data_IF_117086529797
#
_entry.id   IF_117086529797
#
_cell.length_a   1.000
_cell.length_b   1.000
_cell.length_c   1.000
_cell.angle_alpha   90.00
_cell.angle_beta   90.00
_cell.angle_gamma   90.00
#
_symmetry.space_group_name_H-M   'P 1'
#
loop_
_entity.id
_entity.type
_entity.pdbx_description
1 polymer ?
#
# COMPACT_ATOMS: atom_id res chain seq x y z
N UNK A 1 19.86 -13.16 -7.22
CA UNK A 1 19.59 -12.16 -6.83
C UNK A 1 20.72 -12.11 -5.80
N UNK A 2 20.60 -10.51 -5.05
CA UNK A 2 21.96 -10.70 -4.19
C UNK A 2 20.74 -10.33 -2.57
N UNK A 3 20.13 -10.23 -2.56
CA UNK A 3 19.29 -10.07 -1.16
C UNK A 3 18.08 -11.29 -1.38
N UNK A 4 17.86 -11.32 -0.04
CA UNK A 4 16.26 -12.35 0.13
C UNK A 4 15.32 -11.20 -0.13
N UNK A 5 15.54 -10.14 0.95
CA UNK A 5 14.47 -9.00 0.85
C UNK A 5 15.24 -7.86 0.15
N UNK A 6 14.05 -6.93 -0.19
CA UNK A 6 14.24 -5.98 -0.53
C UNK A 6 13.19 -4.90 0.45
N UNK A 7 13.52 -3.83 0.88
CA UNK A 7 12.08 -3.02 2.00
C UNK A 7 12.38 -1.86 1.55
N UNK A 8 10.85 -1.15 0.56
CA UNK A 8 11.01 -0.20 0.35
C UNK A 8 10.22 1.11 1.75
N UNK A 9 11.13 1.89 2.13
CA UNK A 9 10.57 2.98 3.50
C UNK A 9 10.29 3.84 2.46
N UNK A 10 9.26 4.33 2.13
CA UNK A 10 8.95 5.86 1.85
C UNK A 10 8.86 6.76 3.43
N UNK A 11 10.11 7.76 3.20
CA UNK A 11 10.17 8.75 4.12
C UNK A 11 9.37 10.52 3.73
N UNK A 12 8.62 10.38 4.79
CA UNK A 12 7.87 11.68 4.46
C UNK A 12 8.60 13.26 5.78
N UNK A 13 7.84 12.57 6.85
CA UNK A 13 7.61 13.46 8.32
C UNK A 13 7.98 12.27 9.12
N UNK A 14 7.89 12.53 10.47
CA UNK A 14 7.82 11.98 11.76
C UNK A 14 9.07 11.08 12.10
N UNK A 15 9.86 11.80 12.30
CA UNK A 15 11.28 10.85 12.47
C UNK A 15 11.10 10.05 13.28
N UNK A 16 10.60 9.91 14.62
CA UNK A 16 10.76 9.00 15.61
C UNK A 16 9.71 8.06 15.12
N UNK A 17 8.88 8.17 14.41
CA UNK A 17 7.99 6.75 14.15
C UNK A 17 8.83 6.36 12.80
N UNK A 18 9.23 6.94 12.29
CA UNK A 18 10.13 6.60 11.22
C UNK A 18 11.86 5.34 11.27
N UNK A 19 12.18 6.05 13.00
CA UNK A 19 13.25 5.11 13.53
C UNK A 19 12.26 3.86 14.00
N UNK A 20 11.46 4.12 14.25
CA UNK A 20 10.82 2.70 15.08
C UNK A 20 10.63 2.12 13.62
N UNK A 21 9.79 2.01 12.46
CA UNK A 21 9.95 1.55 11.36
C UNK A 21 11.27 0.80 11.05
N UNK A 22 12.39 1.32 10.58
CA UNK A 22 13.73 0.43 10.48
C UNK A 22 13.77 0.33 11.28
N UNK A 23 13.81 0.11 12.69
CA UNK A 23 14.43 -0.56 14.06
C UNK A 23 13.16 -2.15 14.17
N UNK A 24 12.13 -2.16 13.65
CA UNK A 24 11.42 -2.96 13.29
C UNK A 24 12.04 -4.08 12.33
N UNK A 25 12.88 -3.79 11.40
CA UNK A 25 13.73 -4.58 10.78
C UNK A 25 14.67 -5.00 10.67
N UNK A 26 15.06 -6.40 11.00
CA UNK A 26 16.11 -7.31 11.63
C UNK A 26 17.59 -6.85 10.58
N UNK A 27 18.15 -6.77 11.45
CA UNK A 27 20.05 -6.47 10.83
C UNK A 27 20.47 -8.11 10.56
N UNK A 28 19.90 -8.13 9.06
CA UNK A 28 20.55 -9.08 8.72
C UNK A 28 21.27 -9.06 7.04
N UNK A 29 22.40 -9.99 7.00
CA UNK A 29 23.07 -9.70 5.25
C UNK A 29 21.82 -10.24 4.23
N UNK A 30 20.73 -10.74 4.58
CA UNK A 30 20.11 -11.35 2.91
C UNK A 30 18.81 -10.27 2.96
N UNK A 31 19.00 -8.72 3.99
CA UNK A 31 18.23 -7.62 3.69
C UNK A 31 19.09 -6.10 2.85
N UNK A 32 18.17 -5.79 2.15
CA UNK A 32 18.15 -4.72 1.71
C UNK A 32 17.10 -4.11 1.93
N UNK A 33 17.42 -2.50 2.91
CA UNK A 33 16.38 -1.18 3.18
C UNK A 33 16.74 -0.13 2.30
N UNK A 34 16.07 0.03 1.67
CA UNK A 34 15.81 1.22 1.03
C UNK A 34 14.30 2.19 1.48
N UNK A 35 15.65 3.56 1.67
CA UNK A 35 14.83 4.52 2.30
C UNK A 35 14.54 5.61 1.39
N UNK A 36 13.58 6.34 0.94
CA UNK A 36 13.51 6.87 -0.16
C UNK A 36 12.84 8.18 0.58
N UNK A 37 13.38 9.08 0.42
CA UNK A 37 12.99 10.36 1.24
C UNK A 37 12.29 11.53 0.13
N UNK A 38 11.16 11.47 1.10
CA UNK A 38 9.97 12.21 0.20
C UNK A 38 9.73 13.64 0.71
N UNK A 39 10.47 14.00 1.93
CA UNK A 39 10.44 15.43 2.87
C UNK A 39 10.85 16.41 2.02
N UNK A 40 10.02 17.58 2.16
CA UNK A 40 10.18 19.05 1.94
C UNK A 40 11.86 19.30 1.66
N UNK A 41 11.68 18.83 3.15
CA UNK A 41 13.75 19.22 3.82
C UNK A 41 14.58 18.00 4.10
N UNK A 42 15.35 17.70 3.42
CA UNK A 42 15.79 16.24 2.91
C UNK A 42 16.19 16.25 4.28
N UNK A 43 16.47 14.60 4.86
CA UNK A 43 16.54 14.51 5.84
C UNK A 43 18.19 14.06 5.46
N UNK A 44 18.59 14.63 6.82
CA UNK A 44 20.37 14.17 7.28
C UNK A 44 20.75 13.20 7.17
N UNK A 45 22.06 12.86 6.52
CA UNK A 45 21.89 11.41 6.46
C UNK A 45 22.68 11.12 7.68
N UNK A 46 23.70 11.54 8.78
CA UNK A 46 23.61 11.20 10.16
C UNK A 46 22.60 11.01 10.74
N UNK A 47 20.94 11.06 10.12
CA UNK A 47 19.80 10.40 10.90
C UNK A 47 19.34 9.87 10.41
N UNK A 48 20.02 9.01 9.01
CA UNK A 48 19.62 7.74 8.72
C UNK A 48 19.77 6.69 9.16
N UNK A 49 18.90 5.90 9.80
CA UNK A 49 19.02 4.81 10.72
C UNK A 49 19.60 3.72 10.06
N UNK A 50 20.76 3.45 10.91
CA UNK A 50 21.98 2.01 10.27
C UNK A 50 21.85 1.14 10.78
N UNK A 51 22.09 -0.34 10.08
CA UNK A 51 22.31 -1.83 9.98
C UNK A 51 23.67 -1.60 9.91
N UNK A 52 24.04 -2.59 11.16
CA UNK A 52 25.37 -3.37 10.71
C UNK A 52 25.42 -4.48 9.82
N UNK A 53 24.80 -5.48 9.36
CA UNK A 53 24.39 -6.42 8.62
C UNK A 53 23.65 -5.84 6.95
N UNK A 54 22.33 -5.33 7.49
CA UNK A 54 21.58 -5.20 6.03
C UNK A 54 22.06 -3.79 5.64
N UNK A 55 21.69 -3.84 4.32
CA UNK A 55 22.52 -2.83 3.60
C UNK A 55 21.10 -1.79 3.07
N UNK A 56 21.44 -0.71 3.75
CA UNK A 56 20.89 0.34 3.83
C UNK A 56 21.17 1.30 2.59
N UNK A 57 19.92 1.31 1.38
CA UNK A 57 20.07 2.33 0.51
C UNK A 57 19.34 3.70 0.60
N UNK A 58 19.82 4.43 0.50
CA UNK A 58 19.37 5.81 0.32
C UNK A 58 19.27 6.61 -0.46
N UNK A 59 17.69 7.06 -1.26
CA UNK A 59 17.33 7.58 -2.74
C UNK A 59 16.51 9.15 -1.86
N UNK A 60 16.33 9.62 -3.04
CA UNK A 60 15.59 11.15 -2.92
C UNK A 60 14.09 10.81 -4.25
N UNK A 61 12.95 11.47 -3.38
CA UNK A 61 11.77 11.83 -4.69
C UNK A 61 11.01 13.31 -4.79
N UNK A 62 10.44 13.18 -5.49
CA UNK A 62 9.69 14.63 -5.62
C UNK A 62 8.79 15.19 -4.24
N UNK A 63 8.97 15.91 -3.34
CA UNK A 63 8.28 15.76 -2.63
C UNK A 63 6.45 16.59 -2.65
N UNK A 64 6.28 17.01 -3.67
CA UNK A 64 5.34 17.24 -4.06
C UNK A 64 4.13 15.92 -5.05
N UNK A 65 4.87 14.95 -5.31
CA UNK A 65 4.35 14.16 -6.19
C UNK A 65 3.81 12.65 -5.27
N UNK A 66 4.10 13.07 -3.92
CA UNK A 66 3.08 12.03 -2.73
C UNK A 66 4.04 10.61 -2.77
N UNK A 67 3.39 9.60 -1.82
CA UNK A 67 4.15 8.77 -1.68
C UNK A 67 4.35 7.44 -2.51
N UNK A 68 3.99 7.70 -3.32
CA UNK A 68 3.60 6.99 -4.85
C UNK A 68 4.90 7.34 -5.67
N UNK A 69 5.49 8.33 -5.87
CA UNK A 69 6.44 8.61 -6.47
C UNK A 69 7.81 8.19 -5.34
N UNK A 70 7.99 8.23 -4.49
CA UNK A 70 8.97 7.83 -3.51
C UNK A 70 8.43 6.46 -3.46
N UNK A 71 7.84 5.28 -3.65
CA UNK A 71 7.91 4.05 -3.63
C UNK A 71 8.11 3.55 -5.57
N UNK A 72 7.79 4.71 -6.23
CA UNK A 72 8.48 4.15 -7.86
C UNK A 72 9.61 3.58 -7.83
N UNK A 73 10.50 5.46 -7.39
CA UNK A 73 11.90 5.62 -6.94
C UNK A 73 12.67 4.34 -5.87
N UNK A 74 12.02 3.91 -5.13
CA UNK A 74 12.36 2.64 -4.62
C UNK A 74 12.51 1.30 -5.30
N UNK A 75 11.16 1.35 -5.96
CA UNK A 75 11.12 0.12 -7.36
C UNK A 75 12.52 -0.13 -7.96
N UNK A 76 12.94 1.02 -8.30
CA UNK A 76 14.11 1.26 -9.10
C UNK A 76 15.32 0.60 -8.79
N UNK A 77 15.63 0.36 -6.79
CA UNK A 77 16.48 0.12 -6.43
C UNK A 77 16.55 -1.47 -5.80
N UNK A 78 15.62 -1.69 -5.85
CA UNK A 78 15.58 -3.26 -5.73
C UNK A 78 15.89 -4.71 -6.16
N UNK A 79 16.64 -5.42 -5.12
CA UNK A 79 17.81 -5.91 -5.83
C UNK A 79 17.61 -7.45 -4.59
N UNK A 80 16.37 -7.86 -4.18
CA UNK A 80 16.01 -8.80 -3.41
C UNK A 80 14.99 -9.64 -4.19
N UNK A 81 15.38 -11.03 -4.09
CA UNK A 81 14.64 -11.90 -4.34
C UNK A 81 12.68 -11.47 -4.20
N UNK A 82 12.44 -11.04 -3.03
CA UNK A 82 10.75 -10.48 -2.47
C UNK A 82 11.40 -8.93 -2.10
N UNK A 83 10.07 -8.60 -2.73
CA UNK A 83 10.10 -7.19 -2.06
C UNK A 83 8.98 -6.66 -0.70
N UNK A 84 8.57 -6.27 0.33
CA UNK A 84 7.89 -5.22 0.86
C UNK A 84 7.93 -3.64 0.69
N UNK A 85 6.92 -3.12 1.56
CA UNK A 85 6.48 -2.00 1.97
C UNK A 85 5.96 -2.02 2.88
N UNK A 86 7.29 -0.55 3.71
CA UNK A 86 7.06 -0.75 4.94
C UNK A 86 6.85 1.28 4.91
N UNK A 87 5.58 1.83 5.46
CA UNK A 87 5.35 3.06 5.72
C UNK A 87 5.73 3.13 6.85
N UNK A 88 6.31 5.01 6.74
CA UNK A 88 6.95 4.94 7.52
C UNK A 88 6.78 5.37 9.22
N UNK A 89 5.52 5.47 9.12
CA UNK A 89 4.82 5.33 10.66
C UNK A 89 3.93 3.85 11.01
N UNK A 90 4.40 2.97 10.48
CA UNK A 90 4.10 1.59 10.98
C UNK A 90 5.27 0.73 11.17
N UNK A 91 5.07 -0.46 11.42
CA UNK A 91 6.16 -1.93 11.71
C UNK A 91 5.69 -2.68 11.98
N UNK A 92 6.84 -3.70 11.43
CA UNK A 92 6.89 -5.05 11.19
C UNK A 92 6.72 -5.81 12.89
N UNK A 93 5.78 -7.04 12.85
CA UNK A 93 6.01 -7.85 14.35
C UNK A 93 7.43 -8.46 14.34
N UNK A 94 7.57 -8.50 15.34
CA UNK A 94 9.15 -9.28 16.06
C UNK A 94 8.90 -10.58 15.10
N UNK A 95 7.88 -11.60 14.88
CA UNK A 95 8.17 -12.59 14.77
C UNK A 95 7.87 -12.27 12.51
N UNK A 96 7.50 -11.31 12.48
CA UNK A 96 7.10 -11.34 10.74
C UNK A 96 8.57 -11.75 10.01
N UNK A 97 9.80 -11.60 10.05
CA UNK A 97 10.54 -12.44 9.32
C UNK A 97 10.76 -14.11 9.11
N UNK A 98 10.33 -14.54 10.39
CA UNK A 98 10.30 -15.86 10.19
C UNK A 98 9.03 -16.51 9.46
N UNK A 99 8.09 -15.36 9.44
CA UNK A 99 6.73 -15.96 8.16
C UNK A 99 7.36 -15.78 7.35
N UNK A 100 8.16 -14.73 6.83
CA UNK A 100 8.07 -14.83 5.77
C UNK A 100 9.64 -15.51 5.25
N UNK A 101 10.60 -16.18 5.85
CA UNK A 101 11.46 -17.16 5.47
C UNK A 101 10.38 -18.33 4.98
N UNK A 102 9.30 -18.63 5.55
CA UNK A 102 8.74 -19.57 4.67
C UNK A 102 8.76 -20.20 3.60
N UNK A 103 8.29 -18.56 2.97
CA UNK A 103 8.20 -18.41 0.94
C UNK A 103 9.32 -18.10 0.37
N UNK A 104 10.66 -18.37 0.81
CA UNK A 104 12.20 -17.70 0.55
C UNK A 104 11.80 -18.88 -1.20
N UNK A 105 11.55 -20.23 -0.84
CA UNK A 105 11.54 -21.16 -1.40
C UNK A 105 10.19 -21.06 -2.68
N UNK A 106 9.32 -20.63 -2.17
CA UNK A 106 7.70 -20.41 -2.77
C UNK A 106 7.93 -19.42 -4.34
N UNK A 107 6.95 -20.12 -5.28
CA UNK A 107 6.89 -19.68 -6.45
C UNK A 107 5.58 -18.42 -6.62
N UNK A 108 5.20 -18.19 -5.54
CA UNK A 108 3.69 -17.28 -5.61
C UNK A 108 4.41 -16.07 -5.79
N UNK A 109 3.31 -15.19 -6.58
CA UNK A 109 3.77 -14.12 -7.27
C UNK A 109 3.18 -12.90 -6.14
N UNK A 110 2.67 -13.16 -5.14
CA UNK A 110 1.61 -12.51 -4.18
C UNK A 110 1.95 -13.51 -2.77
N UNK A 111 2.17 -13.25 -2.13
CA UNK A 111 1.86 -13.96 -0.35
C UNK A 111 1.35 -13.07 0.68
N UNK A 112 0.09 -12.93 1.04
CA UNK A 112 -0.85 -12.08 1.97
C UNK A 112 -0.99 -12.52 3.34
N UNK A 113 -0.30 -11.74 3.97
CA UNK A 113 -0.54 -11.80 5.49
C UNK A 113 -1.56 -11.07 6.40
N UNK A 114 -2.04 -11.22 7.50
CA UNK A 114 -2.80 -10.65 8.49
C UNK A 114 -2.00 -9.63 8.77
N UNK A 115 -2.69 -8.42 8.85
CA UNK A 115 -1.67 -7.28 9.76
C UNK A 115 -3.02 -7.28 10.99
N UNK A 116 -2.57 -5.99 12.13
CA UNK A 116 -2.67 -6.13 13.13
C UNK A 116 -3.07 -4.64 13.22
N UNK A 117 -3.41 -3.55 14.41
CA UNK A 117 -3.29 -2.16 14.28
C UNK A 117 -3.53 -1.49 15.35
N UNK A 118 -3.05 -1.03 16.31
CA UNK A 118 -2.93 -0.53 17.14
C UNK A 118 -2.71 1.96 17.11
N UNK A 119 -3.86 2.29 18.01
CA UNK A 119 -3.93 3.40 18.48
C UNK A 119 -2.71 4.10 18.58
N UNK A 120 -1.95 4.86 18.69
CA UNK A 120 -0.78 5.66 19.03
C UNK A 120 -0.94 6.44 20.08
N UNK A 121 -2.34 7.42 20.03
CA UNK A 121 -2.63 7.57 21.95
C UNK A 121 -2.60 6.82 22.75
N UNK A 122 -2.64 5.62 22.79
CA UNK A 122 -2.90 4.56 24.20
C UNK A 122 -2.62 3.26 24.10
N UNK A 123 -1.95 2.73 22.57
CA UNK A 123 -1.50 1.99 22.51
C UNK A 123 -2.54 0.38 22.63
N UNK A 124 -3.86 1.30 22.29
CA UNK A 124 -5.16 0.17 22.46
C UNK A 124 -5.25 -0.37 20.54
N UNK A 125 -5.90 -1.48 20.61
CA UNK A 125 -6.26 -2.05 19.16
C UNK A 125 -7.45 -1.07 18.54
N UNK A 126 -6.84 -0.94 17.34
CA UNK A 126 -8.06 -0.44 16.41
C UNK A 126 -8.86 -1.10 15.20
N UNK A 127 -9.34 -0.67 14.73
CA UNK A 127 -10.28 -1.99 13.50
C UNK A 127 -9.52 -1.68 12.37
N UNK A 128 -8.44 -1.00 12.12
CA UNK A 128 -8.40 -0.49 10.78
C UNK A 128 -7.58 -1.40 10.13
N UNK A 129 -7.14 -2.73 10.75
CA UNK A 129 -6.59 -4.33 10.09
C UNK A 129 -7.93 -5.03 9.99
N UNK A 130 -8.47 -4.62 10.49
CA UNK A 130 -10.21 -6.03 10.64
C UNK A 130 -10.72 -6.58 8.84
N UNK A 131 -10.94 -5.50 7.89
CA UNK A 131 -11.15 -6.05 6.90
C UNK A 131 -10.44 -6.57 6.43
N UNK A 132 -9.43 -6.11 6.28
CA UNK A 132 -7.83 -7.32 5.36
C UNK A 132 -7.61 -8.48 6.40
N UNK A 133 -7.55 -8.49 7.43
CA UNK A 133 -7.78 -9.97 8.12
C UNK A 133 -9.03 -10.73 7.61
N UNK A 134 -9.92 -10.38 7.46
CA UNK A 134 -11.74 -10.91 6.65
C UNK A 134 -11.45 -11.30 5.27
N UNK A 135 -10.69 -11.02 4.86
CA UNK A 135 -10.15 -11.44 3.25
C UNK A 135 -9.06 -12.43 3.04
N UNK A 136 -8.24 -12.57 4.57
CA UNK A 136 -7.22 -13.91 4.79
C UNK A 136 -8.31 -15.30 5.30
N UNK A 137 -9.32 -14.79 5.92
CA UNK A 137 -9.67 -15.54 6.31
C UNK A 137 -10.93 -16.66 5.64
N UNK A 138 -11.36 -15.38 4.28
CA UNK A 138 -12.18 -15.29 3.33
C UNK A 138 -11.53 -16.95 2.08
N UNK A 139 -10.22 -16.32 2.17
CA UNK A 139 -9.17 -17.09 1.39
C UNK A 139 -8.36 -18.45 2.08
N UNK A 140 -8.67 -18.48 3.03
CA UNK A 140 -8.08 -19.18 3.93
C UNK A 140 -9.05 -20.89 3.95
N UNK A 141 -10.47 -20.09 4.49
CA UNK A 141 -11.38 -20.93 5.20
C UNK A 141 -12.63 -21.33 3.14
N UNK A 142 -12.59 -20.42 2.30
CA UNK A 142 -13.29 -20.58 2.00
C UNK A 142 -12.48 -20.26 0.04
N UNK A 143 -11.60 -20.61 0.20
CA UNK A 143 -10.74 -20.37 -1.31
C UNK A 143 -11.32 -19.59 -1.89
N UNK A 144 -11.31 -18.22 -1.54
CA UNK A 144 -12.08 -17.02 -2.39
C UNK A 144 -11.02 -15.57 -2.48
N UNK A 145 -10.44 -15.47 -3.31
CA UNK A 145 -9.17 -14.74 -3.71
C UNK A 145 -9.41 -13.05 -4.11
N UNK A 146 -10.71 -12.94 -4.49
CA UNK A 146 -10.90 -11.84 -5.55
C UNK A 146 -11.08 -10.95 -4.45
N UNK A 147 -11.56 -10.99 -2.95
CA UNK A 147 -10.89 -9.71 -1.99
C UNK A 147 -9.32 -9.31 -1.98
N UNK A 148 -8.95 -10.33 -1.90
CA UNK A 148 -7.50 -10.19 -2.07
C UNK A 148 -6.97 -9.29 -2.71
N UNK A 149 -7.07 -10.13 -4.04
CA UNK A 149 -6.45 -9.68 -5.49
C UNK A 149 -7.01 -7.88 -5.84
N UNK A 150 -8.43 -7.43 -5.44
CA UNK A 150 -9.17 -6.56 -6.27
C UNK A 150 -9.81 -5.40 -4.99
N UNK A 151 -9.87 -6.02 -3.47
CA UNK A 151 -9.87 -5.08 -2.45
C UNK A 151 -9.02 -5.08 -1.78
N UNK A 152 -8.05 -5.48 -1.93
CA UNK A 152 -6.29 -5.15 -0.70
C UNK A 152 -5.85 -4.22 -1.50
N UNK A 153 -6.15 -2.92 -1.21
CA UNK A 153 -5.39 -1.87 -1.86
C UNK A 153 -4.01 -1.13 -0.91
N UNK A 154 -3.82 -1.89 0.23
CA UNK A 154 -2.37 -1.02 0.35
C UNK A 154 -1.36 -2.04 0.23
N UNK A 155 -0.26 -1.39 -0.36
CA UNK A 155 0.84 -2.37 -0.41
C UNK A 155 1.27 -3.39 0.73
N UNK A 156 1.04 -2.73 2.14
CA UNK A 156 1.88 -3.35 3.44
C UNK A 156 1.61 -4.75 3.45
N UNK A 157 1.31 -5.43 4.20
CA UNK A 157 1.26 -6.72 4.41
C UNK A 157 1.53 -7.88 3.27
N UNK A 158 2.06 -7.67 3.02
CA UNK A 158 2.19 -8.44 1.55
C UNK A 158 3.56 -8.85 1.19
N UNK A 159 4.30 -10.10 1.03
CA UNK A 159 5.64 -10.33 0.50
C UNK A 159 5.49 -10.43 -1.17
N UNK A 160 5.91 -9.75 -2.31
CA UNK A 160 5.96 -9.83 -3.60
C UNK A 160 6.99 -9.99 -3.78
N UNK A 161 7.01 -11.29 -5.28
CA UNK A 161 8.18 -11.57 -5.62
C UNK A 161 8.71 -10.60 -6.74
N UNK A 162 10.04 -10.01 -6.44
CA UNK A 162 10.61 -8.84 -7.38
C UNK A 162 10.55 -9.37 -9.00
N UNK A 163 10.89 -10.43 -9.75
CA UNK A 163 10.93 -10.74 -10.92
C UNK A 163 9.51 -10.33 -11.23
N UNK A 164 8.06 -10.46 -10.56
CA UNK A 164 6.96 -10.60 -10.80
C UNK A 164 6.81 -9.23 -10.99
N UNK A 165 6.88 -7.96 -10.30
CA UNK A 165 6.58 -6.68 -10.62
C UNK A 165 7.42 -6.46 -11.10
N UNK A 166 8.73 -6.32 -11.41
CA UNK A 166 9.56 -5.83 -12.57
C UNK A 166 8.99 -5.80 -14.04
N UNK A 167 8.78 -7.26 -13.95
CA UNK A 167 8.38 -7.75 -15.26
C UNK A 167 7.03 -7.43 -15.64
N UNK A 168 6.15 -7.12 -15.19
CA UNK A 168 4.51 -6.66 -15.30
C UNK A 168 4.97 -4.57 -14.93
N UNK A 169 5.93 -4.60 -14.90
CA UNK A 169 6.74 -2.98 -14.53
C UNK A 169 5.09 -2.02 -13.84
N UNK A 170 4.92 -2.65 -12.54
CA UNK A 170 3.74 -2.14 -12.52
C UNK A 170 4.43 -1.02 -11.49
N UNK A 171 3.70 -0.03 -11.65
CA UNK A 171 4.05 1.09 -10.92
C UNK A 171 2.35 2.25 -9.69
N UNK A 172 2.79 2.90 -8.84
CA UNK A 172 1.86 3.15 -8.05
C UNK A 172 1.86 4.63 -9.15
N UNK A 173 0.90 4.84 -8.64
CA UNK A 173 0.04 6.37 -8.91
C UNK A 173 1.18 7.20 -8.33
N UNK A 174 1.21 8.39 -8.93
CA UNK A 174 2.15 9.98 -8.84
C UNK A 174 0.88 10.94 -8.27
N UNK A 175 0.04 10.55 -6.85
CA UNK A 175 -0.82 11.31 -6.75
C UNK A 175 -0.85 11.78 -5.45
N UNK A 176 -1.55 12.73 -4.54
CA UNK A 176 -1.91 13.14 -3.07
C UNK A 176 -2.58 11.89 -2.53
N UNK A 177 -3.35 11.23 -2.91
CA UNK A 177 -4.18 10.11 -1.92
C UNK A 177 -4.45 8.76 -2.90
N UNK A 178 -5.00 8.06 -2.32
CA UNK A 178 -5.05 6.65 -3.07
C UNK A 178 -4.33 5.77 -4.24
N UNK A 179 -2.48 6.25 -4.24
CA UNK A 179 -1.54 6.55 -5.18
C UNK A 179 -0.91 4.76 -4.96
N UNK A 180 -1.80 4.21 -3.71
CA UNK A 180 -1.49 2.74 -3.91
C UNK A 180 -2.71 1.80 -4.36
N UNK A 181 -3.65 2.41 -4.79
CA UNK A 181 -4.66 1.76 -5.59
C UNK A 181 -4.77 1.14 -6.59
N UNK A 182 -3.89 1.56 -7.51
CA UNK A 182 -3.24 1.50 -9.25
C UNK A 182 -2.96 0.15 -9.00
N UNK A 183 -1.15 0.25 -8.06
CA UNK A 183 -0.47 -1.03 -8.03
C UNK A 183 -0.96 -2.03 -7.83
N UNK A 184 -1.89 -1.72 -6.40
CA UNK A 184 -2.18 -3.32 -5.70
C UNK A 184 -3.90 -3.48 -6.79
N UNK A 185 -4.39 -2.84 -7.50
CA UNK A 185 -5.19 -3.90 -8.46
C UNK A 185 -4.26 -4.23 -9.46
N UNK A 186 -3.33 -3.68 -10.25
CA UNK A 186 -2.50 -4.49 -11.38
C UNK A 186 -2.05 -5.60 -11.06
N UNK A 187 -1.03 -5.57 -9.60
CA UNK A 187 -0.42 -6.50 -8.96
C UNK A 187 -1.17 -7.68 -8.49
N UNK A 188 -2.64 -7.34 -8.17
CA UNK A 188 -3.45 -8.14 -7.82
C UNK A 188 -4.14 -8.96 -8.65
N UNK A 189 -4.44 -8.38 -9.90
CA UNK A 189 -5.06 -9.08 -11.11
C UNK A 189 -4.01 -9.64 -11.92
N UNK A 190 -2.80 -9.81 -12.10
CA UNK A 190 -2.21 -9.88 -13.08
C UNK A 190 -0.97 -11.35 -12.35
N UNK A 191 -1.34 -11.34 -11.01
CA UNK A 191 -0.67 -12.32 -10.13
C UNK A 191 -1.33 -13.90 -10.60
N UNK A 192 -0.38 -14.47 -10.82
CA UNK A 192 -0.62 -15.77 -11.42
C UNK A 192 -1.29 -16.85 -10.41
N UNK A 193 -0.02 -16.75 -9.09
CA UNK A 193 -0.17 -17.71 -8.08
C UNK A 193 0.10 -16.81 -6.98
N UNK A 194 -1.16 -16.97 -6.05
CA UNK A 194 -1.32 -16.18 -4.68
C UNK A 194 -1.13 -17.08 -3.30
N UNK A 195 -0.75 -16.68 -2.16
CA UNK A 195 -1.25 -17.34 -0.83
C UNK A 195 -1.48 -16.36 -0.22
N UNK A 196 -2.04 -16.82 1.25
CA UNK A 196 -2.45 -16.16 1.99
C UNK A 196 -1.89 -16.93 3.45
N UNK A 197 -1.32 -15.97 4.64
CA UNK A 197 -1.25 -16.76 5.81
C UNK A 197 -1.75 -15.82 6.76
N UNK A 198 -1.98 -16.91 7.85
CA UNK A 198 -2.72 -16.00 8.65
C UNK A 198 -1.61 -15.67 10.20
N UNK A 199 -0.37 -15.68 10.02
CA UNK A 199 0.31 -14.83 10.33
C UNK A 199 0.36 -13.14 10.55
N UNK A 200 0.76 -12.56 11.70
CA UNK A 200 0.42 -11.09 11.62
C UNK A 200 1.55 -11.26 11.95
N UNK A 201 2.44 -10.00 10.49
CA UNK A 201 3.81 -9.75 10.54
C UNK A 201 3.59 -8.06 10.21
N UNK A 202 2.74 -7.61 9.97
CA UNK A 202 2.55 -5.62 10.00
C UNK A 202 1.96 -5.29 11.41
N UNK A 203 2.16 -4.17 11.90
CA UNK A 203 1.10 -3.00 12.58
C UNK A 203 1.19 -1.92 12.33
N UNK A 204 0.10 -2.08 12.02
CA UNK A 204 -0.68 -0.76 10.85
C UNK A 204 -1.08 0.33 12.23
N UNK A 205 -0.28 1.55 12.46
CA UNK A 205 -0.55 3.07 13.17
C UNK A 205 -1.46 3.40 13.11
N UNK A 206 -2.17 3.99 14.19
CA UNK A 206 -3.42 4.98 13.90
C UNK A 206 -2.77 6.86 15.13
N UNK A 207 -2.39 7.29 14.02
CA UNK A 207 -2.68 8.63 14.52
C UNK A 207 -3.67 9.27 15.01
N UNK A 208 -4.05 10.03 16.47
CA UNK A 208 -5.18 10.53 16.86
C UNK A 208 -5.94 11.23 15.98
N UNK A 209 -6.81 11.93 16.50
CA UNK A 209 -7.86 12.57 15.13
C UNK A 209 -7.54 13.86 14.46
N UNK A 210 -6.86 14.02 13.31
CA UNK A 210 -6.61 14.91 12.53
C UNK A 210 -5.68 14.83 11.28
N UNK A 211 -4.74 13.77 11.85
CA UNK A 211 -3.34 14.20 10.87
C UNK A 211 -3.15 12.95 9.79
N UNK A 212 -3.77 12.45 10.03
CA UNK A 212 -3.52 10.98 8.60
C UNK A 212 -4.55 11.49 7.32
N UNK A 213 -3.59 11.74 6.09
CA UNK A 213 -3.56 12.30 5.39
C UNK A 213 -5.22 11.22 4.34
N UNK A 214 -5.38 10.06 4.45
CA UNK A 214 -6.38 9.37 4.40
C UNK A 214 -7.35 10.02 5.04
N UNK A 215 -7.55 10.71 6.06
CA UNK A 215 -8.48 11.15 7.08
C UNK A 215 -8.69 13.18 6.53
N UNK A 216 -8.01 13.32 5.87
CA UNK A 216 -8.17 14.72 5.06
C UNK A 216 -8.86 14.92 3.75
N UNK A 217 -10.34 15.36 4.38
CA UNK A 217 -11.50 15.36 3.22
C UNK A 217 -11.42 16.82 2.76
N UNK A 218 -10.61 17.13 1.70
CA UNK A 218 -10.70 18.02 1.14
C UNK A 218 -11.46 17.65 -0.82
N UNK A 219 -12.14 18.72 -1.01
CA UNK A 219 -13.27 18.51 -2.51
C UNK A 219 -12.29 17.80 -3.11
N UNK A 220 -10.75 18.26 -3.61
CA UNK A 220 -9.70 18.13 -4.60
C UNK A 220 -9.39 16.39 -4.16
N UNK A 221 -9.02 15.81 -2.94
CA UNK A 221 -8.81 14.51 -2.41
C UNK A 221 -9.87 14.00 -2.67
N UNK A 222 -11.51 14.43 -2.50
CA UNK A 222 -12.99 13.59 -2.57
C UNK A 222 -12.82 13.07 -4.64
N UNK A 223 -12.29 14.08 -5.25
CA UNK A 223 -12.38 13.89 -6.88
C UNK A 223 -11.30 13.10 -6.83
N UNK A 224 -10.18 13.07 -6.52
CA UNK A 224 -9.03 12.03 -7.18
C UNK A 224 -9.07 10.59 -6.31
N UNK A 225 -9.87 10.25 -5.75
CA UNK A 225 -10.69 9.26 -4.96
C UNK A 225 -11.70 8.83 -6.02
N UNK A 226 -12.42 9.77 -6.51
CA UNK A 226 -13.51 8.77 -7.46
C UNK A 226 -12.89 8.85 -8.82
N UNK A 227 -12.19 9.54 -9.49
CA UNK A 227 -11.11 9.66 -10.00
C UNK A 227 -10.58 7.91 -10.50
N UNK A 228 -10.00 8.15 -9.18
CA UNK A 228 -9.28 6.32 -9.11
C UNK A 228 -10.45 5.40 -9.25
N UNK A 229 -11.40 5.43 -8.50
CA UNK A 229 -13.09 4.73 -8.58
C UNK A 229 -13.21 4.65 -10.00
N UNK A 230 -13.37 5.63 -10.85
CA UNK A 230 -14.08 4.90 -12.36
C UNK A 230 -12.90 4.43 -13.09
N UNK A 231 -11.35 4.86 -12.92
CA UNK A 231 -10.54 4.08 -14.11
C UNK A 231 -10.52 3.16 -13.49
N UNK A 232 -10.44 2.21 -12.03
CA UNK A 232 -10.27 1.35 -11.46
C UNK A 232 -11.59 0.26 -11.99
N UNK A 233 -12.85 0.83 -11.86
CA UNK A 233 -14.22 0.14 -12.93
C UNK A 233 -14.14 -0.10 -14.08
N UNK A 234 -13.65 1.08 -15.33
CA UNK A 234 -13.28 0.89 -16.49
C UNK A 234 -12.18 -0.70 -16.79
N UNK A 235 -11.41 -0.02 -16.28
CA UNK A 235 -10.82 -1.76 -16.07
C UNK A 235 -11.31 -2.81 -15.79
N UNK A 236 -11.63 -2.94 -14.87
CA UNK A 236 -12.04 -4.32 -14.33
C UNK A 236 -13.65 -4.97 -14.78
N UNK A 237 -13.95 -3.85 -15.70
CA UNK A 237 -15.09 -4.21 -16.14
C UNK A 237 -14.32 -4.29 -17.36
N UNK A 238 -13.55 -3.74 -18.01
CA UNK A 238 -12.83 -4.30 -19.38
C UNK A 238 -12.45 -5.86 -19.52
N UNK A 239 -11.65 -6.27 -18.33
CA UNK A 239 -11.28 -7.87 -18.05
C UNK A 239 -12.18 -8.69 -17.58
N UNK A 240 -13.47 -8.81 -17.85
CA UNK A 240 -14.38 -9.12 -17.18
C UNK A 240 -14.89 -9.64 -15.60
N UNK A 241 -14.32 -8.63 -15.22
CA UNK A 241 -14.23 -8.14 -13.62
C UNK A 241 -15.25 -7.28 -12.69
N UNK A 242 -16.72 -7.43 -13.78
CA UNK A 242 -17.75 -6.62 -13.23
C UNK A 242 -18.22 -6.59 -12.03
N UNK A 243 -18.24 -8.19 -11.68
CA UNK A 243 -18.62 -8.46 -9.86
C UNK A 243 -17.73 -7.44 -9.41
N UNK A 244 -16.65 -6.87 -9.53
CA UNK A 244 -15.64 -6.71 -8.55
C UNK A 244 -15.52 -4.61 -8.67
N UNK A 245 -16.29 -4.57 -9.38
CA UNK A 245 -16.08 -2.73 -9.85
C UNK A 245 -17.03 -2.06 -8.50
N UNK A 246 -16.07 -1.17 -8.18
CA UNK A 246 -16.08 0.06 -7.25
C UNK A 246 -18.07 0.59 -7.50
N UNK A 247 -18.80 0.62 -5.88
CA UNK A 247 -20.05 1.29 -6.33
C UNK A 247 -19.61 3.20 -6.30
N UNK A 248 -19.85 3.83 -7.54
CA UNK A 248 -19.34 4.96 -7.95
C UNK A 248 -20.60 6.19 -7.29
N UNK A 249 -22.25 5.59 -6.91
CA UNK A 249 -23.02 5.95 -6.20
C UNK A 249 -22.50 6.43 -4.81
N UNK A 250 -21.79 5.44 -4.14
CA UNK A 250 -20.76 6.20 -2.58
C UNK A 250 -20.48 7.62 -2.94
N UNK A 251 -19.55 7.68 -3.83
CA UNK A 251 -18.78 8.96 -4.09
C UNK A 251 -19.77 10.29 -4.41
N UNK A 252 -20.75 10.09 -5.36
CA UNK A 252 -21.63 11.24 -5.56
C UNK A 252 -22.50 11.35 -4.41
N UNK A 253 -23.10 10.71 -3.59
CA UNK A 253 -23.64 10.87 -1.74
C UNK A 253 -22.68 11.78 -1.02
N UNK A 254 -21.43 11.04 -1.00
CA UNK A 254 -20.43 11.96 -0.13
C UNK A 254 -19.94 13.21 -0.60
N UNK A 255 -20.00 13.52 -2.34
CA UNK A 255 -20.14 14.57 -2.55
C UNK A 255 -20.92 15.79 -2.50
N UNK A 256 -22.39 15.25 -2.84
CA UNK A 256 -23.22 15.92 -2.72
C UNK A 256 -23.59 16.60 -0.96
N UNK A 257 -23.55 14.86 0.07
CA UNK A 257 -23.35 15.64 1.08
C UNK A 257 -22.10 17.06 1.87
N UNK A 258 -20.94 16.94 1.52
CA UNK A 258 -20.33 17.45 1.73
C UNK A 258 -19.71 19.26 0.71
N UNK A 259 -20.45 18.93 -0.26
CA UNK A 259 -19.48 19.95 -1.23
C UNK A 259 -20.71 20.44 -1.91
N UNK A 260 -21.98 19.61 -1.92
CA UNK A 260 -23.63 19.92 -3.15
C UNK A 260 -23.58 19.61 -3.82
N UNK A 261 -24.82 19.91 -4.52
CA UNK A 261 -25.40 19.59 -5.76
C UNK A 261 -24.53 19.34 -6.95
N UNK A 262 -23.94 20.67 -7.12
CA UNK A 262 -22.79 21.19 -8.14
C UNK A 262 -22.04 20.61 -8.20
N UNK A 263 -21.51 19.80 -7.29
CA UNK A 263 -20.41 18.99 -7.55
C UNK A 263 -20.65 17.51 -7.51
N UNK A 264 -21.89 16.86 -6.95
CA UNK A 264 -22.56 15.51 -7.06
C UNK A 264 -22.98 15.92 -8.47
N UNK A 265 -23.47 16.34 -8.98
CA UNK A 265 -23.71 16.45 -11.09
C UNK A 265 -22.22 16.74 -11.33
N UNK A 266 -20.65 17.46 -10.85
CA UNK A 266 -19.67 17.22 -11.86
C UNK A 266 -19.57 15.88 -11.85
N UNK A 267 -19.40 14.83 -10.37
CA UNK A 267 -18.78 13.30 -10.71
C UNK A 267 -20.10 12.75 -11.37
N UNK A 268 -21.02 13.11 -11.62
CA UNK A 268 -22.03 11.97 -12.52
C UNK A 268 -21.54 12.28 -13.55
N UNK A 269 -21.57 13.75 -14.40
CA UNK A 269 -20.86 14.29 -15.66
C UNK A 269 -19.89 13.62 -15.93
N UNK A 270 -18.67 13.52 -15.12
CA UNK A 270 -17.27 13.17 -15.20
C UNK A 270 -17.13 11.18 -15.46
N UNK A 271 -18.51 10.92 -14.63
CA UNK A 271 -18.60 9.11 -14.61
C UNK A 271 -18.92 8.81 -16.29
N UNK A 272 -20.13 9.68 -16.98
CA UNK A 272 -20.66 9.21 -18.29
C UNK A 272 -19.63 9.65 -19.39
N UNK A 273 -18.67 10.39 -19.16
CA UNK A 273 -17.85 11.29 -20.02
C UNK A 273 -16.99 10.22 -20.02
N UNK A 274 -16.26 9.24 -18.78
CA UNK A 274 -15.86 8.06 -19.23
C UNK A 274 -16.26 6.83 -19.23
N UNK A 275 -17.54 6.83 -20.08
CA UNK A 275 -18.30 5.80 -20.30
C UNK A 275 -18.61 4.84 -19.12
N UNK A 276 -18.80 5.28 -18.01
CA UNK A 276 -19.15 4.86 -16.77
C UNK A 276 -20.46 4.71 -15.93
N UNK A 277 -21.32 4.00 -15.50
CA UNK A 277 -22.86 4.13 -15.04
C UNK A 277 -22.50 4.43 -13.43
N UNK A 278 -23.23 4.84 -13.29
CA UNK A 278 -22.87 5.55 -11.21
C UNK A 278 -23.95 4.28 -10.48
N UNK A 279 -24.66 3.52 -11.13
CA UNK A 279 -25.31 2.26 -10.49
C UNK A 279 -24.62 1.14 -10.51
#
# INVERSE_FOLDING_TARGET
>A
MKYNYSIIVPYRDKYDLFVKAVSSIPDRKDIQIIIVDNAPEPLPREKIPGKQQAKVVYASSSPTKGAGCARNEGLKHVAGRYMLFLDADDYFTPEAFDSFDKYLNSDYDIVFFKPTSLKLSDGTISDRHVKYSSYIDDFIHNNLDSRLRYWWVAPWSKLFRSDFVKQGAFQFDEIKVSNDSWFSLMTGHYAVRICADDAIVYIVTELGTGSSLTKMNSQENSFIRFDTAVRKYKFLESVGRKDQCPRLLGFVRIALKNYGIMEALRYIKYAFKNGVGIL
#
